data_IF_763528511703
#
_entry.id   IF_763528511703
#
_cell.length_a   1.000
_cell.length_b   1.000
_cell.length_c   1.000
_cell.angle_alpha   90.00
_cell.angle_beta   90.00
_cell.angle_gamma   90.00
#
_symmetry.space_group_name_H-M   'P 1'
#
loop_
_entity.id
_entity.type
_entity.pdbx_description
1 polymer ?
#
# COMPACT_ATOMS: atom_id res chain seq x y z
N UNK A 1 -6.84 -21.71 -18.98
CA UNK A 1 -6.41 -22.65 -17.66
C UNK A 1 -5.32 -22.19 -16.65
N UNK A 2 -3.93 -21.49 -17.38
CA UNK A 2 -3.51 -20.48 -16.71
C UNK A 2 -3.95 -19.87 -15.68
N UNK A 3 -4.40 -18.92 -16.04
CA UNK A 3 -5.01 -17.59 -15.61
C UNK A 3 -5.29 -17.84 -14.26
N UNK A 4 -6.31 -18.93 -14.20
CA UNK A 4 -6.98 -19.40 -12.84
C UNK A 4 -5.95 -20.22 -12.15
N UNK A 5 -4.63 -20.64 -12.45
CA UNK A 5 -3.90 -20.91 -11.32
C UNK A 5 -2.93 -19.81 -10.36
N UNK A 6 -2.95 -18.70 -11.77
CA UNK A 6 -1.97 -17.71 -11.49
C UNK A 6 -3.28 -17.00 -9.97
N UNK A 7 -4.52 -16.65 -10.75
CA UNK A 7 -5.55 -16.25 -9.68
C UNK A 7 -5.45 -16.90 -8.64
N UNK A 8 -5.15 -17.95 -8.47
CA UNK A 8 -4.96 -18.48 -7.17
C UNK A 8 -4.15 -18.54 -5.77
N UNK A 9 -3.11 -17.25 -6.71
CA UNK A 9 -1.95 -17.28 -5.55
C UNK A 9 -1.64 -16.61 -4.73
N UNK A 10 -0.89 -16.33 -3.37
CA UNK A 10 -1.32 -15.74 -2.18
C UNK A 10 -1.13 -13.97 -2.30
N UNK A 11 0.06 -14.12 -3.72
CA UNK A 11 0.14 -12.26 -4.21
C UNK A 11 -0.87 -11.98 -5.13
N UNK A 12 -1.45 -12.91 -5.67
CA UNK A 12 -2.65 -12.12 -6.47
C UNK A 12 -3.67 -11.43 -5.96
N UNK A 13 -4.06 -12.42 -4.72
CA UNK A 13 -5.18 -11.96 -3.67
C UNK A 13 -4.98 -10.74 -3.07
N UNK A 14 -3.90 -10.37 -2.71
CA UNK A 14 -3.44 -9.35 -1.95
C UNK A 14 -3.29 -8.50 -3.22
N UNK A 15 -2.46 -8.27 -4.36
CA UNK A 15 -2.60 -7.32 -5.48
C UNK A 15 -4.26 -6.97 -5.50
N UNK A 16 -4.81 -7.70 -5.88
CA UNK A 16 -6.59 -7.50 -5.97
C UNK A 16 -7.16 -6.43 -4.50
N UNK A 17 -6.97 -7.55 -3.50
CA UNK A 17 -7.40 -6.13 -2.83
C UNK A 17 -6.72 -4.99 -2.21
N UNK A 18 -5.34 -4.42 -2.88
CA UNK A 18 -4.46 -3.59 -2.73
C UNK A 18 -5.25 -2.24 -3.96
N UNK A 19 -5.46 -2.81 -4.94
CA UNK A 19 -6.38 -2.12 -5.66
C UNK A 19 -7.47 -1.76 -5.68
N UNK A 20 -8.46 -2.49 -5.17
CA UNK A 20 -9.83 -2.31 -4.56
C UNK A 20 -9.70 -0.79 -3.62
N UNK A 21 -8.65 -1.09 -2.70
CA UNK A 21 -7.96 0.14 -2.19
C UNK A 21 -7.93 1.61 -2.78
N UNK A 22 -7.11 1.37 -3.35
CA UNK A 22 -6.46 2.15 -4.63
C UNK A 22 -7.98 3.12 -5.33
N UNK A 23 -8.37 2.26 -5.80
CA UNK A 23 -9.43 3.35 -6.70
C UNK A 23 -10.68 3.36 -5.25
N UNK A 24 -11.11 3.48 -4.09
CA UNK A 24 -11.22 4.30 -3.41
C UNK A 24 -10.85 5.19 -3.44
N UNK A 25 -9.52 5.06 -2.98
CA UNK A 25 -8.68 6.32 -3.01
C UNK A 25 -8.21 7.33 -3.68
N UNK A 26 -8.80 6.98 -5.17
CA UNK A 26 -8.64 7.85 -6.50
C UNK A 26 -10.16 8.52 -6.29
N UNK A 27 -10.88 8.17 -5.86
CA UNK A 27 -12.51 8.28 -5.85
C UNK A 27 -12.46 9.69 -5.14
N UNK A 28 -11.90 9.32 -3.32
CA UNK A 28 -11.92 10.76 -2.71
C UNK A 28 -10.79 11.41 -3.32
N UNK A 29 -9.91 11.15 -3.42
CA UNK A 29 -8.92 12.22 -3.88
C UNK A 29 -8.96 12.85 -4.75
N UNK A 30 -9.78 12.56 -5.96
CA UNK A 30 -9.83 12.97 -7.59
C UNK A 30 -11.30 13.21 -8.32
N UNK A 31 -12.21 12.33 -8.08
CA UNK A 31 -13.71 12.93 -8.12
C UNK A 31 -14.08 13.73 -7.31
N UNK A 32 -14.59 12.99 -6.41
CA UNK A 32 -14.72 13.96 -4.76
C UNK A 32 -14.15 15.93 -4.24
N UNK A 33 -12.32 15.22 -4.65
CA UNK A 33 -11.98 16.53 -4.54
C UNK A 33 -12.54 17.47 -5.30
N UNK A 34 -11.89 17.14 -7.02
CA UNK A 34 -12.68 17.63 -7.92
C UNK A 34 -14.02 18.04 -7.88
N UNK A 35 -15.23 17.57 -7.32
CA UNK A 35 -16.03 17.90 -7.21
C UNK A 35 -16.41 19.41 -5.84
N UNK A 36 -15.85 19.02 -5.30
CA UNK A 36 -15.50 20.18 -3.88
C UNK A 36 -15.06 21.62 -4.71
N UNK A 37 -14.08 20.93 -5.31
CA UNK A 37 -13.49 22.53 -5.92
C UNK A 37 -14.14 23.24 -6.92
N UNK A 38 -14.86 22.60 -7.68
CA UNK A 38 -15.98 23.72 -8.52
C UNK A 38 -16.56 23.95 -7.19
N UNK A 39 -17.15 23.44 -6.41
CA UNK A 39 -18.08 23.74 -5.17
C UNK A 39 -17.80 25.46 -4.46
N UNK A 40 -16.25 25.09 -4.61
CA UNK A 40 -15.96 26.05 -3.32
C UNK A 40 -15.88 25.95 -1.92
N UNK A 41 -16.00 24.63 -1.87
CA UNK A 41 -16.53 23.99 -0.72
C UNK A 41 -15.27 24.21 1.00
N UNK A 42 -15.72 24.52 1.63
CA UNK A 42 -15.00 24.71 2.74
C UNK A 42 -15.41 24.43 4.31
N UNK A 43 -14.46 24.09 5.24
CA UNK A 43 -14.82 23.36 6.03
C UNK A 43 -16.80 23.73 6.17
N UNK A 44 -16.94 25.07 6.71
CA UNK A 44 -18.25 25.52 7.20
C UNK A 44 -19.45 25.36 6.03
N UNK A 45 -18.94 24.68 4.89
CA UNK A 45 -19.88 24.21 3.80
C UNK A 45 -20.84 23.25 3.99
N UNK A 46 -20.34 22.36 4.76
CA UNK A 46 -20.51 20.51 4.90
C UNK A 46 -19.90 20.33 5.71
N UNK A 47 -19.58 20.19 7.15
CA UNK A 47 -17.98 20.16 7.48
C UNK A 47 -18.36 18.54 8.00
N UNK A 48 -19.26 17.48 7.76
CA UNK A 48 -19.57 16.07 8.64
C UNK A 48 -19.33 15.46 6.55
N UNK A 49 -19.85 16.25 5.99
CA UNK A 49 -19.43 15.05 4.72
C UNK A 49 -17.93 14.93 4.37
N UNK A 50 -17.53 16.57 4.24
CA UNK A 50 -15.81 16.59 4.24
C UNK A 50 -14.97 16.08 5.63
N UNK A 51 -15.55 15.93 6.41
CA UNK A 51 -14.57 15.08 7.21
C UNK A 51 -14.77 13.50 7.37
N UNK A 52 -16.25 13.37 6.57
CA UNK A 52 -16.29 11.62 7.13
C UNK A 52 -15.23 11.19 5.42
N UNK A 53 -15.05 11.80 4.28
CA UNK A 53 -14.80 11.85 3.31
C UNK A 53 -12.85 11.84 3.31
N UNK A 54 -12.55 12.65 4.11
CA UNK A 54 -10.99 12.81 4.48
C UNK A 54 -10.59 11.92 5.44
N UNK A 55 -11.49 11.25 6.60
CA UNK A 55 -11.18 9.83 7.14
C UNK A 55 -11.31 8.64 6.26
N UNK A 56 -11.87 8.91 5.80
CA UNK A 56 -12.24 7.30 4.44
C UNK A 56 -11.17 7.45 3.53
N UNK A 57 -10.59 8.84 2.70
CA UNK A 57 -9.72 8.80 2.11
C UNK A 57 -7.75 8.54 2.88
N UNK A 58 -8.08 8.86 4.17
CA UNK A 58 -6.95 8.64 4.76
C UNK A 58 -6.87 7.34 5.50
N UNK A 59 -8.35 6.19 5.66
CA UNK A 59 -7.68 5.04 6.07
C UNK A 59 -7.46 3.95 4.62
N UNK A 60 -8.28 4.80 3.57
CA UNK A 60 -7.77 3.89 2.51
C UNK A 60 -6.21 3.68 2.10
N UNK A 61 -5.94 5.16 2.14
CA UNK A 61 -4.57 5.26 2.07
C UNK A 61 -3.05 4.33 2.80
N UNK A 62 -3.87 4.27 4.41
CA UNK A 62 -2.84 3.61 5.77
C UNK A 62 -2.77 2.00 5.53
N UNK A 63 -4.29 1.71 4.76
CA UNK A 63 -4.44 0.32 4.56
C UNK A 63 -4.05 0.19 3.48
N UNK A 64 -3.66 0.87 2.42
CA UNK A 64 -3.08 0.56 0.72
C UNK A 64 -1.70 0.24 1.48
N UNK A 65 -1.18 1.00 2.11
CA UNK A 65 0.34 1.08 2.29
C UNK A 65 0.98 0.28 3.27
N UNK A 66 -0.29 -0.29 4.02
CA UNK A 66 -0.17 -1.90 4.79
C UNK A 66 -0.02 -2.85 3.98
N UNK A 67 -0.96 -3.30 2.76
CA UNK A 67 -1.21 -3.76 1.96
C UNK A 67 0.38 -3.95 1.12
N UNK A 68 0.53 -3.07 0.66
CA UNK A 68 2.03 -3.03 -0.12
C UNK A 68 3.23 -3.64 0.59
N UNK A 69 3.59 -3.25 1.84
CA UNK A 69 4.71 -4.12 2.87
C UNK A 69 4.21 -5.28 2.60
N UNK A 70 3.00 -5.84 3.00
CA UNK A 70 2.68 -7.21 2.89
C UNK A 70 3.03 -8.10 1.55
N UNK A 71 2.67 -7.23 0.75
CA UNK A 71 2.90 -7.82 -1.23
C UNK A 71 4.58 -7.95 -1.31
N UNK A 72 5.18 -6.82 -0.62
CA UNK A 72 6.56 -7.12 -0.94
C UNK A 72 7.37 -8.09 0.09
N UNK A 73 6.50 -8.19 1.31
CA UNK A 73 6.85 -9.34 2.28
C UNK A 73 6.61 -10.66 0.88
N UNK A 74 5.81 -10.78 0.99
CA UNK A 74 5.02 -12.18 0.17
C UNK A 74 6.10 -12.54 -1.04
N UNK A 75 6.65 -11.05 -1.87
CA UNK A 75 7.58 -11.34 -2.93
C UNK A 75 8.97 -11.96 -2.00
N UNK A 76 9.30 -11.09 -0.94
CA UNK A 76 10.67 -11.39 -0.85
C UNK A 76 10.79 -13.36 0.24
N UNK A 77 9.14 -13.95 0.55
CA UNK A 77 9.14 -15.34 0.65
C UNK A 77 9.35 -15.90 -0.53
N UNK A 78 8.82 -15.67 -1.41
CA UNK A 78 8.51 -16.80 -2.50
C UNK A 78 10.11 -16.72 -3.15
N UNK A 79 10.67 -15.54 -3.41
CA UNK A 79 12.29 -15.20 -3.58
C UNK A 79 13.12 -16.09 -3.05
N UNK A 80 13.30 -16.03 -1.53
CA UNK A 80 14.64 -16.10 -0.61
C UNK A 80 14.20 -17.61 -0.67
N UNK A 81 13.22 -18.30 -0.57
CA UNK A 81 13.11 -19.80 -0.41
C UNK A 81 12.70 -19.83 1.16
N UNK A 82 12.77 -19.14 1.80
CA UNK A 82 13.02 -19.53 3.10
C UNK A 82 11.57 -19.29 4.19
N UNK A 83 11.81 -21.04 4.11
CA UNK A 83 10.42 -21.71 4.66
C UNK A 83 9.13 -21.28 5.71
N UNK A 84 9.89 -20.25 6.71
CA UNK A 84 9.39 -19.33 7.63
C UNK A 84 8.34 -18.50 6.97
N UNK A 85 9.24 -17.76 6.26
CA UNK A 85 8.01 -16.56 5.37
C UNK A 85 6.95 -17.34 4.65
N UNK A 86 7.27 -18.31 3.96
CA UNK A 86 6.68 -19.01 2.81
C UNK A 86 5.58 -19.68 4.13
N UNK A 87 5.80 -19.83 5.16
CA UNK A 87 4.34 -20.23 6.42
C UNK A 87 3.77 -19.48 6.36
N UNK A 88 3.89 -17.88 6.52
CA UNK A 88 3.37 -16.70 6.91
C UNK A 88 2.31 -16.68 5.64
N UNK A 89 2.13 -16.41 4.46
CA UNK A 89 1.55 -16.54 2.95
C UNK A 89 0.97 -17.78 2.72
N UNK A 90 1.12 -18.48 2.91
CA UNK A 90 0.54 -20.28 2.55
C UNK A 90 -1.06 -20.15 3.05
N UNK A 91 -1.67 -20.54 1.85
CA UNK A 91 -3.25 -21.22 2.05
C UNK A 91 -3.75 -19.81 2.44
N UNK A 92 -4.98 -20.16 3.15
CA UNK A 92 -5.88 -19.43 4.00
C UNK A 92 -5.42 -17.93 4.65
N UNK A 93 -3.94 -17.99 5.20
CA UNK A 93 -3.46 -17.31 6.44
C UNK A 93 -3.42 -15.86 5.37
N UNK A 94 -3.42 -15.68 4.20
CA UNK A 94 -3.46 -14.31 3.08
C UNK A 94 -5.02 -13.79 3.83
N UNK A 95 -5.96 -14.37 3.82
CA UNK A 95 -7.40 -13.44 4.22
C UNK A 95 -7.33 -12.92 5.55
N UNK A 96 -6.52 -13.87 6.42
CA UNK A 96 -6.04 -12.98 7.92
C UNK A 96 -5.70 -12.07 7.83
N UNK A 97 -3.93 -11.87 6.75
CA UNK A 97 -3.50 -10.32 6.26
C UNK A 97 -4.61 -9.18 6.13
N UNK A 98 -5.84 -9.76 5.21
CA UNK A 98 -6.27 -8.71 4.25
C UNK A 98 -7.50 -8.78 5.45
N UNK A 99 -7.96 -9.47 6.18
CA UNK A 99 -8.22 -8.93 7.33
C UNK A 99 -7.47 -7.65 8.31
N UNK A 100 -6.55 -8.11 8.81
CA UNK A 100 -5.77 -7.14 9.21
C UNK A 100 -6.15 -5.84 8.57
N UNK A 101 -5.36 -5.60 7.66
CA UNK A 101 -5.64 -4.51 6.45
C UNK A 101 -6.89 -3.93 6.49
N UNK A 102 -7.77 -4.56 6.47
CA UNK A 102 -9.16 -3.82 6.76
C UNK A 102 -9.71 -3.67 8.52
N UNK A 103 -9.26 -4.39 9.40
CA UNK A 103 -9.13 -3.92 10.43
C UNK A 103 -8.58 -2.48 10.73
N UNK A 104 -7.47 -2.26 10.27
CA UNK A 104 -6.70 -1.18 10.10
C UNK A 104 -7.38 -0.01 9.45
N UNK A 105 -7.65 -0.11 8.84
CA UNK A 105 -8.68 0.38 7.71
C UNK A 105 -9.79 1.12 8.92
N UNK A 106 -10.63 0.31 9.36
CA UNK A 106 -11.38 0.63 10.49
C UNK A 106 -11.46 1.47 11.31
N UNK A 107 -10.04 0.82 12.08
CA UNK A 107 -9.43 1.92 12.96
C UNK A 107 -9.50 3.08 12.72
N UNK A 108 -8.34 3.11 11.68
CA UNK A 108 -8.19 5.12 11.27
C UNK A 108 -9.51 5.63 10.64
N UNK A 109 -10.63 5.00 10.20
CA UNK A 109 -11.64 5.83 9.96
C UNK A 109 -12.43 6.32 10.82
N UNK A 110 -12.46 5.42 12.52
CA UNK A 110 -12.97 5.81 13.40
C UNK A 110 -12.19 6.53 14.48
N UNK A 111 -11.09 6.34 14.88
CA UNK A 111 -9.95 6.74 16.02
C UNK A 111 -9.32 7.51 15.99
N UNK A 112 -8.86 8.16 14.20
CA UNK A 112 -8.10 9.19 13.88
C UNK A 112 -8.61 10.26 13.30
N UNK A 113 -7.56 11.68 13.81
CA UNK A 113 -8.04 12.98 13.24
C UNK A 113 -8.22 12.73 11.79
N UNK A 114 -9.88 13.21 11.42
CA UNK A 114 -9.74 13.23 9.56
C UNK A 114 -9.24 14.48 9.11
N UNK A 115 -8.44 14.44 7.72
CA UNK A 115 -8.29 15.70 7.17
C UNK A 115 -9.80 15.88 6.68
N UNK A 116 -9.75 17.59 6.54
CA UNK A 116 -10.52 18.35 5.96
C UNK A 116 -10.01 19.04 4.80
N UNK A 117 -11.03 19.05 3.57
CA UNK A 117 -10.96 19.58 2.04
C UNK A 117 -10.84 21.10 2.54
N UNK A 118 -10.18 21.98 1.85
CA UNK A 118 -10.22 23.20 1.57
C UNK A 118 -9.96 23.71 0.71
N UNK A 119 -11.14 24.53 -0.03
CA UNK A 119 -10.25 25.24 -1.93
C UNK A 119 -10.02 25.85 -2.02
N UNK A 120 -8.99 26.68 -0.90
CA UNK A 120 -8.71 27.70 -1.26
C UNK A 120 -7.39 27.46 -2.19
N UNK A 121 -6.74 25.98 -1.06
CA UNK A 121 -5.57 25.47 -1.73
C UNK A 121 -5.72 23.73 -2.46
N UNK A 122 -7.29 23.79 -2.46
CA UNK A 122 -7.53 22.98 -3.47
C UNK A 122 -7.01 21.48 -2.65
N UNK A 123 -6.86 21.15 -1.26
CA UNK A 123 -5.71 19.79 -0.81
C UNK A 123 -6.20 19.83 0.52
N UNK A 124 -6.73 18.53 0.93
CA UNK A 124 -6.99 18.03 2.25
C UNK A 124 -5.84 18.12 3.62
N UNK A 125 -6.39 18.89 4.45
CA UNK A 125 -5.28 19.62 5.50
C UNK A 125 -5.96 18.55 7.20
N UNK A 126 -5.09 18.22 7.84
CA UNK A 126 -5.83 18.08 9.06
C UNK A 126 -6.13 18.87 9.86
N UNK A 127 -5.30 20.67 9.67
CA UNK A 127 -5.72 21.74 10.46
C UNK A 127 -6.59 22.43 9.28
N UNK A 128 -8.11 22.75 9.86
CA UNK A 128 -9.23 23.68 9.32
C UNK A 128 -8.74 25.10 8.94
N UNK A 129 -7.85 25.07 9.29
CA UNK A 129 -7.52 26.36 9.33
C UNK A 129 -8.27 28.03 10.07
N UNK A 130 -9.35 27.47 10.99
CA UNK A 130 -10.39 28.32 11.34
C UNK A 130 -9.62 28.84 12.73
N UNK A 131 -8.22 29.38 12.79
CA UNK A 131 -7.71 30.02 13.63
C UNK A 131 -7.28 29.70 14.73
N UNK A 132 -7.04 28.65 15.11
CA UNK A 132 -6.41 28.03 16.49
C UNK A 132 -4.89 26.76 15.97
N UNK A 133 -4.12 27.37 16.83
CA UNK A 133 -3.11 26.55 17.06
C UNK A 133 -3.01 25.46 16.23
N UNK A 134 -1.95 25.21 15.04
CA UNK A 134 -1.96 23.89 14.44
C UNK A 134 -1.23 22.37 15.01
N UNK A 135 -0.97 22.80 15.80
CA UNK A 135 -0.30 21.72 16.54
C UNK A 135 -1.21 21.02 16.97
N UNK A 136 -2.10 20.88 17.30
CA UNK A 136 -3.28 20.01 17.94
C UNK A 136 -3.96 19.40 16.76
N UNK A 137 -4.02 19.57 15.43
CA UNK A 137 -4.33 18.93 14.50
C UNK A 137 -3.56 18.17 13.80
N UNK A 138 -2.59 17.42 14.54
CA UNK A 138 -1.44 16.27 13.74
C UNK A 138 -1.97 14.98 13.84
N UNK A 139 -2.69 14.53 13.42
CA UNK A 139 -2.66 13.21 13.11
C UNK A 139 -1.18 11.68 13.52
N UNK A 140 -0.65 12.01 14.59
CA UNK A 140 0.26 10.85 14.82
C UNK A 140 0.18 9.87 13.78
N UNK A 141 -0.90 8.80 13.95
CA UNK A 141 -1.14 7.69 13.22
C UNK A 141 -0.35 7.73 11.81
N UNK A 142 -0.84 8.69 11.54
CA UNK A 142 -1.01 8.69 9.71
C UNK A 142 0.71 9.31 9.47
N UNK A 143 1.13 10.22 10.72
CA UNK A 143 3.14 10.49 10.67
C UNK A 143 3.83 9.28 10.78
N UNK A 144 3.27 8.54 11.83
CA UNK A 144 4.11 7.16 12.04
C UNK A 144 3.77 6.05 10.90
N UNK A 145 2.94 5.82 10.18
CA UNK A 145 2.54 4.95 9.36
C UNK A 145 3.62 5.80 7.97
N UNK A 146 3.40 6.88 7.65
CA UNK A 146 3.98 7.51 6.53
C UNK A 146 6.03 7.15 6.77
N UNK A 147 6.23 7.33 8.08
CA UNK A 147 7.84 6.33 8.44
C UNK A 147 7.69 5.54 8.37
N UNK A 148 6.95 4.48 9.05
CA UNK A 148 6.97 2.79 9.11
C UNK A 148 7.24 2.38 7.49
N UNK A 149 6.45 2.86 6.36
CA UNK A 149 5.79 2.60 5.09
C UNK A 149 7.44 2.83 4.31
N UNK A 150 8.12 4.50 4.46
CA UNK A 150 9.40 4.94 3.75
C UNK A 150 10.17 3.78 4.13
N UNK A 151 10.31 3.66 5.68
CA UNK A 151 11.81 2.73 5.72
C UNK A 151 11.08 1.56 5.87
N UNK A 152 10.08 0.30 6.08
CA UNK A 152 9.85 -0.96 5.29
C UNK A 152 10.17 -1.08 4.04
N UNK A 153 9.40 -0.39 3.05
CA UNK A 153 9.36 -0.42 1.77
C UNK A 153 10.69 -0.44 1.36
N UNK A 154 11.36 0.66 1.76
CA UNK A 154 12.53 0.94 1.28
C UNK A 154 13.34 -0.49 1.31
N UNK A 155 13.53 -0.50 2.73
CA UNK A 155 14.24 -1.98 2.61
C UNK A 155 13.82 -3.37 2.29
N UNK A 156 12.69 -3.27 2.21
CA UNK A 156 12.32 -4.67 1.93
C UNK A 156 12.56 -4.45 -0.24
N UNK A 157 12.26 -3.45 -0.94
CA UNK A 157 12.52 -3.28 -2.38
C UNK A 157 14.03 -3.41 -2.92
N UNK A 158 15.28 -2.76 -1.79
CA UNK A 158 16.29 -3.07 -2.23
C UNK A 158 16.71 -4.06 -1.42
N UNK A 159 16.39 -5.04 -0.71
CA UNK A 159 16.50 -6.60 -0.54
C UNK A 159 15.91 -7.17 -1.84
N UNK A 160 15.04 -7.26 -2.40
CA UNK A 160 14.46 -7.64 -3.39
C UNK A 160 15.32 -7.62 -4.68
N UNK A 161 15.26 -6.26 -4.68
CA UNK A 161 16.77 -5.46 -5.81
C UNK A 161 17.64 -6.76 -5.79
N UNK A 162 18.21 -7.04 -4.97
CA UNK A 162 19.86 -7.51 -4.63
C UNK A 162 19.57 -8.93 -5.22
N UNK A 163 18.47 -9.87 -4.35
CA UNK A 163 18.56 -11.03 -4.44
C UNK A 163 17.96 -11.32 -5.97
N UNK A 164 17.14 -10.45 -6.43
CA UNK A 164 16.78 -10.75 -8.01
C UNK A 164 18.24 -10.49 -8.53
N UNK A 165 18.61 -9.27 -8.49
CA UNK A 165 20.45 -9.39 -9.39
C UNK A 165 20.91 -10.62 -8.77
N UNK A 166 21.56 -11.32 -7.53
CA UNK A 166 22.18 -12.25 -7.80
C UNK A 166 21.82 -13.66 -8.27
N UNK A 167 20.49 -14.04 -8.08
CA UNK A 167 19.34 -14.93 -8.62
C UNK A 167 20.17 -14.91 -10.34
N UNK A 168 19.39 -13.31 -11.11
CA UNK A 168 19.76 -13.76 -12.26
C UNK A 168 21.58 -14.04 -12.09
N UNK A 169 22.14 -13.00 -12.08
CA UNK A 169 23.61 -13.61 -12.23
C UNK A 169 24.09 -15.37 -12.21
N UNK A 170 23.59 -15.81 -11.31
CA UNK A 170 23.97 -17.04 -10.71
C UNK A 170 23.10 -17.71 -12.04
N UNK A 171 22.48 -17.53 -12.55
CA UNK A 171 21.49 -18.44 -14.03
C UNK A 171 22.31 -18.19 -14.98
N UNK A 172 23.06 -16.66 -15.18
CA UNK A 172 23.86 -16.52 -16.18
C UNK A 172 25.02 -17.20 -16.14
N UNK A 173 25.73 -17.26 -15.23
CA UNK A 173 26.70 -18.03 -14.98
C UNK A 173 26.72 -19.67 -15.35
N UNK A 174 25.44 -20.11 -14.69
CA UNK A 174 25.10 -21.73 -14.99
C UNK A 174 25.15 -21.94 -16.21
N UNK A 175 24.18 -20.78 -16.92
CA UNK A 175 24.02 -21.04 -18.67
C UNK A 175 25.34 -20.64 -19.12
N UNK A 176 25.92 -19.85 -19.26
CA UNK A 176 27.37 -19.78 -19.67
C UNK A 176 28.73 -20.94 -19.84
N UNK A 177 28.46 -21.40 -18.50
CA UNK A 177 29.18 -22.80 -18.14
C UNK A 177 28.46 -24.16 -19.00
N UNK A 178 27.06 -24.17 -19.12
CA UNK A 178 26.55 -25.35 -20.10
C UNK A 178 26.82 -24.77 -21.22
N UNK A 179 26.85 -24.09 -21.98
CA UNK A 179 27.00 -24.00 -22.96
C UNK A 179 28.16 -24.28 -23.39
N UNK A 180 29.89 -23.69 -22.96
CA UNK A 180 31.04 -24.26 -23.00
C UNK A 180 30.72 -25.75 -22.35
N UNK A 181 30.17 -26.63 -21.82
CA UNK A 181 30.38 -27.91 -21.70
C UNK A 181 29.58 -27.89 -23.18
N UNK A 182 28.63 -28.06 -24.27
CA UNK A 182 28.08 -28.60 -25.19
C UNK A 182 28.75 -28.36 -26.09
N UNK A 183 29.60 -27.53 -26.29
CA UNK A 183 30.60 -27.27 -27.26
C UNK A 183 32.34 -27.63 -27.12
N UNK A 184 32.41 -28.39 -26.19
CA UNK A 184 33.25 -29.00 -26.23
C UNK A 184 33.15 -31.14 -26.53
N UNK A 185 31.91 -30.83 -27.04
CA UNK A 185 31.21 -32.63 -26.80
C UNK A 185 31.49 -32.24 -28.38
N UNK A 186 31.42 -31.05 -29.80
CA UNK A 186 31.50 -31.30 -31.21
C UNK A 186 32.72 -31.54 -31.13
#
# INVERSE_FOLDING_TARGET
MYTQKLLSTSCYKIMFFLGILDMFSIFVNSIMTGYYAIQGAVFCTNPVSLLTLGAFGCACWCASCMTCIFLALNRCADLSGNHFLKTFFDGNRVYFLIILALLYLIFIMFFTTPASFNSNYVSWFFNPMTGQESLRYVNLYHAMNNVIVAISTTFLHLYLCVKLYTKTKNCASKLSSLQRKVSSWE
#
